data_IF_053204338023
#
_entry.id   IF_053204338023
#
_cell.length_a   1.000
_cell.length_b   1.000
_cell.length_c   1.000
_cell.angle_alpha   90.00
_cell.angle_beta   90.00
_cell.angle_gamma   90.00
#
_symmetry.space_group_name_H-M   'P 1'
#
loop_
_entity.id
_entity.type
_entity.pdbx_description
1 polymer ?
#
# COMPACT_ATOMS: atom_id res chain seq x y z
N UNK A 1 13.23 -30.77 29.68
CA UNK A 1 13.06 -29.63 30.16
C UNK A 1 14.24 -29.09 29.75
N UNK A 2 14.50 -27.82 29.04
CA UNK A 2 12.82 -26.61 29.25
C UNK A 2 12.00 -26.34 27.09
N UNK A 3 10.93 -26.06 27.62
CA UNK A 3 10.44 -25.85 26.60
C UNK A 3 10.52 -24.46 26.80
N UNK A 4 11.68 -23.38 25.59
CA UNK A 4 11.47 -22.19 25.88
C UNK A 4 10.08 -21.59 25.08
N UNK A 5 9.21 -20.89 25.67
CA UNK A 5 8.28 -20.12 24.46
C UNK A 5 8.63 -18.93 24.37
N UNK A 6 8.89 -18.93 22.97
CA UNK A 6 9.28 -17.40 22.17
C UNK A 6 7.73 -17.44 21.65
N UNK A 7 6.56 -17.03 22.18
CA UNK A 7 5.43 -16.80 22.07
C UNK A 7 5.00 -15.33 21.93
N UNK A 8 6.17 -13.79 21.93
CA UNK A 8 5.32 -13.15 21.90
C UNK A 8 5.93 -11.90 21.26
N UNK A 9 6.42 -12.26 20.05
CA UNK A 9 7.37 -11.06 19.04
C UNK A 9 6.72 -11.02 17.47
N UNK A 10 5.82 -11.67 17.39
CA UNK A 10 5.22 -11.96 15.92
C UNK A 10 5.16 -10.62 15.21
N UNK A 11 4.64 -9.31 15.98
CA UNK A 11 3.85 -8.56 15.54
C UNK A 11 4.66 -7.22 14.64
N UNK A 12 5.71 -7.30 15.42
CA UNK A 12 6.98 -6.52 15.15
C UNK A 12 7.62 -6.57 14.33
N UNK A 13 7.95 -7.45 14.04
CA UNK A 13 9.44 -7.69 12.63
C UNK A 13 8.21 -7.89 11.76
N UNK A 14 6.90 -8.24 11.37
CA UNK A 14 5.32 -8.40 10.39
C UNK A 14 5.58 -6.97 9.56
N UNK A 15 5.35 -6.14 10.79
CA UNK A 15 5.29 -4.53 10.07
C UNK A 15 6.49 -4.02 9.48
N UNK A 16 7.75 -4.72 10.22
CA UNK A 16 9.12 -3.69 9.42
C UNK A 16 8.71 -4.30 7.95
N UNK A 17 8.90 -5.34 8.12
CA UNK A 17 9.05 -6.66 6.59
C UNK A 17 8.08 -6.08 5.57
N UNK A 18 7.03 -5.93 6.20
CA UNK A 18 5.66 -5.08 4.96
C UNK A 18 6.09 -3.82 4.64
N UNK A 19 6.80 -3.19 5.58
CA UNK A 19 6.96 -1.52 5.07
C UNK A 19 8.41 -1.80 4.34
N UNK A 20 9.55 -2.65 4.45
CA UNK A 20 10.25 -2.33 3.43
C UNK A 20 10.15 -3.18 2.36
N UNK A 21 9.10 -4.08 2.50
CA UNK A 21 8.68 -4.37 1.02
C UNK A 21 7.30 -3.29 0.38
N UNK A 22 6.83 -2.32 0.72
CA UNK A 22 6.11 -1.67 0.35
C UNK A 22 7.00 -0.40 -0.01
N UNK A 23 8.61 0.01 0.67
CA UNK A 23 9.31 1.13 0.58
C UNK A 23 10.15 0.43 -0.92
N UNK A 24 10.58 -0.92 -1.04
CA UNK A 24 11.11 -1.65 -2.12
C UNK A 24 10.17 -1.73 -3.49
N UNK A 25 8.76 -2.28 -3.43
CA UNK A 25 8.91 -2.56 -4.67
C UNK A 25 7.44 -1.84 -4.79
N UNK A 26 6.91 -0.71 -3.70
CA UNK A 26 5.67 -0.42 -4.28
C UNK A 26 4.42 -0.78 -4.22
N UNK A 27 3.14 -0.35 -4.70
CA UNK A 27 1.51 -1.12 -4.44
C UNK A 27 0.83 -0.57 -5.93
N UNK A 28 0.40 -2.05 -6.27
CA UNK A 28 -0.39 -1.06 -7.47
C UNK A 28 -1.73 -1.46 -6.77
N UNK A 29 -2.46 0.01 -6.97
CA UNK A 29 -3.84 0.60 -6.64
C UNK A 29 -4.36 0.10 -8.02
N UNK A 30 -5.66 -0.37 -8.11
CA UNK A 30 -7.14 -0.45 -8.81
C UNK A 30 -8.25 -0.26 -8.49
N UNK A 31 -9.06 0.25 -9.15
CA UNK A 31 -10.36 0.69 -8.40
C UNK A 31 -11.10 1.64 -9.43
N UNK A 32 -11.85 2.18 -9.57
CA UNK A 32 -12.80 2.79 -10.55
C UNK A 32 -13.16 3.84 -9.93
N UNK A 33 -14.44 5.23 -10.21
CA UNK A 33 -14.54 6.23 -9.78
C UNK A 33 -15.68 6.96 -10.77
N UNK A 34 -17.09 6.51 -10.66
CA UNK A 34 -18.07 7.23 -11.17
C UNK A 34 -18.69 8.61 -10.46
N UNK A 35 -18.88 9.54 -11.57
CA UNK A 35 -18.71 10.97 -11.57
C UNK A 35 -20.17 11.21 -11.84
N UNK A 36 -20.83 11.64 -11.32
CA UNK A 36 -22.87 11.26 -11.12
C UNK A 36 -23.14 12.67 -11.10
N UNK A 37 -24.67 13.10 -11.88
CA UNK A 37 -25.07 14.69 -11.58
C UNK A 37 -26.58 14.02 -11.00
N UNK A 38 -27.19 14.62 -10.32
CA UNK A 38 -29.03 14.31 -9.78
C UNK A 38 -29.25 12.90 -10.32
N UNK A 39 -28.20 12.09 -9.54
CA UNK A 39 -28.59 10.25 -9.79
C UNK A 39 -28.43 10.30 -10.84
N UNK A 40 -27.97 10.60 -12.06
CA UNK A 40 -27.26 9.85 -13.46
C UNK A 40 -25.84 9.55 -13.25
N UNK A 41 -25.45 8.81 -13.58
CA UNK A 41 -23.73 8.41 -13.81
C UNK A 41 -23.31 8.98 -15.23
N UNK A 42 -22.51 9.91 -15.33
CA UNK A 42 -22.43 10.49 -16.20
C UNK A 42 -20.68 9.99 -17.32
N UNK A 43 -19.38 9.59 -16.18
CA UNK A 43 -18.52 9.27 -16.71
C UNK A 43 -18.05 8.34 -15.53
N UNK A 44 -17.82 7.40 -16.05
CA UNK A 44 -16.60 5.98 -15.13
C UNK A 44 -15.42 6.33 -15.87
N UNK A 45 -14.11 6.58 -15.00
CA UNK A 45 -12.83 6.61 -14.79
C UNK A 45 -12.49 5.03 -13.86
N UNK A 46 -11.68 4.48 -14.88
CA UNK A 46 -10.65 3.35 -14.10
C UNK A 46 -9.18 3.87 -13.82
N UNK A 47 -8.77 3.59 -12.46
CA UNK A 47 -7.80 4.17 -12.09
C UNK A 47 -6.65 2.62 -11.83
N UNK A 48 -5.67 2.79 -12.47
CA UNK A 48 -4.36 1.61 -12.43
C UNK A 48 -3.46 2.84 -11.86
N UNK A 49 -3.03 2.46 -10.61
CA UNK A 49 -1.79 3.48 -9.96
C UNK A 49 -0.70 2.60 -9.78
N UNK A 50 0.42 2.90 -9.54
CA UNK A 50 1.35 2.60 -8.51
C UNK A 50 1.92 3.84 -7.86
N UNK A 51 1.79 3.11 -6.20
CA UNK A 51 2.39 4.11 -4.98
C UNK A 51 3.53 3.37 -4.83
N UNK A 52 4.66 4.42 -4.77
CA UNK A 52 6.26 3.62 -4.39
C UNK A 52 6.40 4.77 -3.99
N UNK A 53 7.38 4.43 -2.76
CA UNK A 53 7.87 5.35 -2.16
C UNK A 53 8.75 6.44 -3.03
N UNK A 54 8.63 8.21 -2.38
CA UNK A 54 9.47 8.89 -2.55
C UNK A 54 11.11 8.85 -1.83
N UNK A 55 12.07 8.98 -2.68
CA UNK A 55 13.39 9.11 -1.67
C UNK A 55 13.44 10.71 -2.00
N UNK A 56 14.31 11.91 -1.32
CA UNK A 56 14.52 12.62 -1.29
C UNK A 56 15.19 13.55 -2.34
N UNK A 57 16.60 12.31 -2.95
CA UNK A 57 17.00 12.44 -4.08
C UNK A 57 16.28 12.47 -5.55
N UNK A 58 14.88 11.76 -5.65
CA UNK A 58 14.21 11.66 -6.77
C UNK A 58 13.55 13.16 -6.64
N UNK A 59 13.17 13.81 -5.55
CA UNK A 59 12.10 14.76 -5.83
C UNK A 59 12.87 16.40 -6.31
N UNK A 60 14.07 16.42 -6.62
CA UNK A 60 14.74 17.42 -6.48
C UNK A 60 15.31 17.41 -8.43
N UNK A 61 14.61 16.50 -9.15
CA UNK A 61 14.85 16.29 -10.83
C UNK A 61 13.35 16.70 -11.38
#
# INVERSE_FOLDING_TARGET
>A
MTVVAEEQAYGDIALVDLLDRLLGSGVVIVGDVVISLSGIDLVQVRLHAVITSVRKEMANG
#
